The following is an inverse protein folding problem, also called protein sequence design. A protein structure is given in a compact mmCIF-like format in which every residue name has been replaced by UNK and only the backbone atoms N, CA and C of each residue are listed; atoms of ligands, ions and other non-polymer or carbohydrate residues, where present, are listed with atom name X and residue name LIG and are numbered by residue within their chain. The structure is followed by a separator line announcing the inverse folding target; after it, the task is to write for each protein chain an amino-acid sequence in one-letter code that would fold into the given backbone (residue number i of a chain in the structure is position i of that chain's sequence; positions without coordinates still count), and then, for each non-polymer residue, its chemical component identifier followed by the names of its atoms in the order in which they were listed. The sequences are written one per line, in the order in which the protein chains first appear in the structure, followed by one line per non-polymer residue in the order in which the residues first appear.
data_IF_253234457881
#
_entry.id   IF_253234457881
#
_cell.length_a   1.000
_cell.length_b   1.000
_cell.length_c   1.000
_cell.angle_alpha   90.00
_cell.angle_beta   90.00
_cell.angle_gamma   90.00
#
_symmetry.space_group_name_H-M   'P 1'
#
loop_
_entity.id
_entity.type
_entity.pdbx_description
1 polymer ?
#
# COMPACT_ATOMS: atom_id res chain seq x y z
N UNK A 1 11.05 -62.59 45.18
CA UNK A 1 9.60 -61.83 44.63
C UNK A 1 10.22 -60.46 44.04
N UNK A 2 9.87 -60.59 42.88
CA UNK A 2 10.76 -60.09 41.99
C UNK A 2 9.23 -59.09 41.17
N UNK A 3 9.70 -57.48 41.44
CA UNK A 3 8.74 -57.06 41.06
C UNK A 3 8.66 -55.88 39.36
N UNK A 4 8.35 -56.36 38.78
CA UNK A 4 8.70 -56.03 37.84
C UNK A 4 8.32 -54.89 36.93
N UNK A 5 9.36 -54.20 36.49
CA UNK A 5 9.28 -52.55 35.95
C UNK A 5 8.85 -52.61 34.40
N UNK A 6 7.88 -52.40 34.13
CA UNK A 6 7.30 -52.58 32.32
C UNK A 6 6.34 -51.61 32.68
N UNK A 7 5.63 -50.32 32.56
CA UNK A 7 4.92 -49.82 32.06
C UNK A 7 4.66 -48.17 31.88
N UNK A 8 5.70 -47.70 32.18
CA UNK A 8 5.64 -46.30 31.98
C UNK A 8 6.06 -45.68 30.38
N UNK A 9 5.50 -45.36 29.20
CA UNK A 9 6.19 -44.81 27.77
C UNK A 9 5.31 -45.06 26.84
N UNK A 10 4.08 -44.81 27.17
CA UNK A 10 3.36 -43.35 25.83
C UNK A 10 2.94 -42.49 26.14
N UNK A 11 3.03 -41.46 26.58
CA UNK A 11 1.92 -40.58 26.76
C UNK A 11 2.55 -39.01 26.60
N UNK A 12 3.68 -38.79 25.65
CA UNK A 12 3.84 -37.58 25.22
C UNK A 12 4.42 -37.16 23.62
N UNK A 13 3.35 -37.22 22.89
CA UNK A 13 3.61 -36.68 21.57
C UNK A 13 2.15 -36.41 20.92
N UNK A 14 1.35 -35.55 21.17
CA UNK A 14 0.15 -35.08 20.49
C UNK A 14 0.04 -33.65 20.86
N UNK A 15 0.89 -32.32 21.23
CA UNK A 15 0.42 -31.52 21.26
C UNK A 15 1.26 -30.28 20.71
N UNK A 16 1.80 -30.51 19.21
CA UNK A 16 2.49 -29.33 18.56
C UNK A 16 2.46 -29.12 16.78
N UNK A 17 0.50 -29.26 16.81
CA UNK A 17 0.64 -29.18 14.82
C UNK A 17 -0.30 -28.08 14.97
N UNK A 18 -0.76 -27.41 15.65
CA UNK A 18 -2.33 -26.98 15.69
C UNK A 18 -2.06 -25.02 14.97
N UNK A 19 -0.37 -24.71 15.52
CA UNK A 19 -0.13 -23.42 14.92
C UNK A 19 0.75 -23.04 13.88
N UNK A 20 0.72 -24.27 13.22
CA UNK A 20 1.76 -23.40 11.77
C UNK A 20 0.41 -22.95 10.84
N UNK A 21 -0.97 -24.05 10.37
CA UNK A 21 -1.73 -23.86 9.63
C UNK A 21 -2.34 -22.44 9.37
N UNK A 22 -2.54 -21.87 10.95
CA UNK A 22 -3.24 -20.53 11.35
C UNK A 22 -2.39 -19.14 10.72
N UNK A 23 -0.98 -19.70 10.80
CA UNK A 23 -0.18 -18.61 10.74
C UNK A 23 0.35 -17.91 9.07
N UNK A 24 -0.34 -19.48 8.03
CA UNK A 24 -0.01 -19.27 7.12
C UNK A 24 -1.48 -18.72 6.23
N UNK A 25 -2.49 -18.92 7.02
CA UNK A 25 -3.69 -18.20 6.30
C UNK A 25 -3.64 -16.72 6.51
N UNK A 26 -3.10 -16.32 7.53
CA UNK A 26 -3.36 -14.89 8.28
C UNK A 26 -2.20 -14.24 6.99
N UNK A 27 -1.91 -14.33 6.33
CA UNK A 27 -0.62 -13.77 5.88
C UNK A 27 -0.65 -13.65 4.02
N UNK A 28 -1.44 -14.74 3.29
CA UNK A 28 -1.91 -14.53 2.18
C UNK A 28 -3.28 -13.85 1.84
N UNK A 29 -3.09 -12.77 0.77
CA UNK A 29 -4.14 -11.58 0.43
C UNK A 29 -5.42 -12.24 0.32
N UNK A 30 -6.47 -11.98 0.80
CA UNK A 30 -7.61 -12.78 0.24
C UNK A 30 -8.29 -11.94 -0.85
N UNK A 31 -7.77 -10.41 -1.16
CA UNK A 31 -8.25 -9.91 -2.45
C UNK A 31 -6.90 -9.40 -3.13
N UNK A 32 -6.52 -9.33 -4.32
CA UNK A 32 -5.40 -9.10 -5.58
C UNK A 32 -5.70 -8.09 -6.50
N UNK A 33 -7.26 -7.68 -6.22
CA UNK A 33 -7.38 -6.56 -7.03
C UNK A 33 -8.46 -5.73 -6.68
N UNK A 34 -8.98 -4.27 -6.60
CA UNK A 34 -9.72 -3.34 -6.56
C UNK A 34 -11.19 -3.92 -6.71
N UNK A 35 -12.00 -4.13 -5.77
CA UNK A 35 -13.69 -4.54 -5.63
C UNK A 35 -13.96 -3.23 -7.38
N UNK A 36 -13.53 -2.22 -6.97
CA UNK A 36 -13.85 -1.10 -7.93
C UNK A 36 -13.53 -1.11 -9.20
N UNK A 37 -14.15 -1.41 -10.30
CA UNK A 37 -13.49 -1.37 -11.84
C UNK A 37 -13.28 0.23 -12.35
N UNK A 38 -11.58 0.35 -12.48
CA UNK A 38 -11.23 1.95 -13.63
C UNK A 38 -11.95 2.80 -12.88
N UNK A 39 -11.31 2.54 -11.33
CA UNK A 39 -11.33 3.77 -10.58
C UNK A 39 -11.01 5.52 -11.15
N UNK A 40 -11.69 6.51 -10.69
CA UNK A 40 -11.24 8.08 -11.56
C UNK A 40 -10.98 8.69 -10.57
N UNK A 41 -11.55 8.65 -9.19
CA UNK A 41 -11.50 9.38 -8.22
C UNK A 41 -10.50 8.29 -7.34
N UNK A 42 -9.37 8.88 -6.64
CA UNK A 42 -8.46 8.03 -5.46
C UNK A 42 -8.17 9.17 -4.55
N UNK A 43 -8.65 8.67 -3.19
CA UNK A 43 -7.88 9.45 -2.58
C UNK A 43 -6.77 8.62 -1.25
N UNK A 44 -5.08 9.73 -1.36
CA UNK A 44 -4.44 8.77 -0.62
C UNK A 44 -4.89 9.62 0.77
N UNK A 45 -4.73 8.71 1.93
CA UNK A 45 -3.75 9.69 3.30
C UNK A 45 -3.17 8.56 3.81
N UNK A 46 -2.31 9.50 4.23
CA UNK A 46 -1.10 9.24 5.10
C UNK A 46 -0.08 10.58 5.24
N UNK A 47 1.07 10.02 5.17
CA UNK A 47 2.25 11.01 5.43
C UNK A 47 3.21 11.59 4.27
N UNK A 48 4.39 11.56 4.92
CA UNK A 48 5.52 12.46 3.72
C UNK A 48 5.83 10.87 2.79
N UNK A 49 5.66 9.73 2.99
CA UNK A 49 5.53 8.76 2.31
C UNK A 49 4.78 8.62 0.88
N UNK A 50 3.74 9.60 0.91
CA UNK A 50 2.89 9.94 -0.27
C UNK A 50 3.73 11.07 -0.65
N UNK A 51 4.04 12.18 0.20
CA UNK A 51 3.89 13.90 -0.67
C UNK A 51 6.01 13.71 -1.34
N UNK A 52 6.35 13.50 -0.71
CA UNK A 52 7.77 13.00 -1.10
C UNK A 52 7.80 13.26 -2.61
N UNK A 53 8.74 13.89 -3.27
CA UNK A 53 8.93 14.17 -4.81
C UNK A 53 7.79 14.65 -5.06
N UNK A 54 7.14 15.70 -5.06
CA UNK A 54 5.76 16.08 -5.47
C UNK A 54 4.82 15.36 -5.88
N UNK A 55 4.59 14.25 -4.64
CA UNK A 55 3.65 13.16 -4.53
C UNK A 55 3.49 12.10 -5.49
N UNK A 56 3.19 10.86 -4.84
CA UNK A 56 2.51 10.06 -5.91
C UNK A 56 1.51 9.84 -6.77
N UNK A 57 0.57 10.90 -6.38
CA UNK A 57 -0.30 11.25 -7.06
C UNK A 57 -0.08 11.64 -8.60
N UNK A 58 1.02 12.17 -8.72
CA UNK A 58 1.49 12.90 -9.52
C UNK A 58 2.34 11.69 -10.82
N UNK A 59 3.22 11.11 -10.38
CA UNK A 59 3.62 10.36 -11.62
C UNK A 59 2.07 8.77 -11.94
N UNK A 60 1.54 8.59 -11.07
CA UNK A 60 0.58 8.04 -11.10
C UNK A 60 -0.75 8.26 -12.13
N UNK A 61 -0.65 9.66 -12.26
CA UNK A 61 -1.72 10.78 -13.05
C UNK A 61 -1.45 10.89 -14.36
N UNK A 62 0.40 11.11 -14.38
CA UNK A 62 1.31 10.97 -15.72
C UNK A 62 1.38 9.50 -16.28
N UNK A 63 1.08 8.39 -15.45
CA UNK A 63 0.85 6.78 -15.91
C UNK A 63 -0.34 6.60 -16.74
N UNK A 64 -1.51 6.82 -15.73
CA UNK A 64 -2.55 6.83 -16.56
C UNK A 64 -2.86 7.80 -17.73
N UNK A 65 -2.55 8.92 -17.55
CA UNK A 65 -3.04 9.65 -19.12
C UNK A 65 -2.34 9.05 -20.24
N UNK A 66 -0.99 8.04 -19.93
CA UNK A 66 -0.07 7.96 -21.13
C UNK A 66 -0.83 6.69 -21.82
N UNK A 67 -1.29 6.07 -21.21
CA UNK A 67 -2.25 5.01 -21.32
C UNK A 67 -3.71 5.60 -21.85
N UNK A 68 -4.09 5.50 -23.00
CA UNK A 68 -5.56 5.65 -23.68
C UNK A 68 -6.77 4.91 -23.45
N UNK A 69 -6.52 3.55 -23.28
CA UNK A 69 -7.20 3.04 -22.75
C UNK A 69 -7.95 2.58 -21.66
N UNK A 70 -7.26 3.08 -20.51
CA UNK A 70 -7.96 3.82 -19.42
C UNK A 70 -8.99 5.25 -19.44
N UNK A 71 -8.76 5.82 -20.31
CA UNK A 71 -9.96 7.18 -20.58
C UNK A 71 -9.89 8.40 -19.63
N UNK A 72 -10.09 9.69 -19.79
CA UNK A 72 -10.36 10.63 -18.89
C UNK A 72 -10.85 10.42 -17.69
N UNK A 73 -11.02 11.99 -16.93
CA UNK A 73 -11.52 12.06 -15.90
C UNK A 73 -10.73 11.96 -14.56
N UNK A 74 -9.52 10.83 -14.47
CA UNK A 74 -9.31 10.57 -13.16
C UNK A 74 -8.26 11.66 -12.44
N UNK A 75 -9.44 11.96 -11.24
CA UNK A 75 -8.51 12.45 -9.95
C UNK A 75 -8.14 12.03 -9.00
N UNK A 76 -7.47 12.40 -8.44
CA UNK A 76 -6.24 11.71 -7.14
C UNK A 76 -5.84 12.98 -6.39
N UNK A 77 -5.67 12.89 -5.28
CA UNK A 77 -6.00 13.86 -4.10
C UNK A 77 -5.21 13.10 -3.23
N UNK A 78 -3.96 13.56 -2.37
CA UNK A 78 -3.32 13.52 -1.60
C UNK A 78 -3.68 14.13 -0.03
N UNK A 79 -4.14 13.78 1.23
CA UNK A 79 -4.62 13.94 1.99
C UNK A 79 -3.57 13.58 3.22
N UNK A 80 -2.38 14.39 3.57
CA UNK A 80 -1.35 13.92 4.22
C UNK A 80 -1.17 15.17 5.20
N UNK A 81 -0.58 14.39 6.26
CA UNK A 81 0.31 15.10 7.73
C UNK A 81 1.76 14.44 8.12
N UNK A 82 2.52 15.36 7.96
CA UNK A 82 4.03 14.92 8.24
C UNK A 82 4.02 14.09 9.42
N UNK A 83 4.82 13.02 9.19
CA UNK A 83 5.13 11.75 10.73
C UNK A 83 3.99 11.57 10.96
N UNK A 84 2.60 11.60 10.76
CA UNK A 84 1.48 10.76 10.46
C UNK A 84 1.40 9.46 11.05
N UNK A 85 0.80 8.99 11.97
CA UNK A 85 0.43 7.73 11.74
C UNK A 85 -1.55 7.73 11.56
N UNK A 86 -1.90 6.79 11.08
CA UNK A 86 -4.08 6.36 10.86
C UNK A 86 -4.43 7.71 11.96
N UNK A 87 -4.25 6.95 13.21
CA UNK A 87 -4.95 8.47 14.54
C UNK A 87 -5.16 9.78 14.30
N UNK A 88 -4.25 10.21 13.35
CA UNK A 88 -3.91 11.37 13.24
C UNK A 88 -4.87 11.83 12.29
N UNK A 89 -5.79 11.26 11.50
CA UNK A 89 -6.80 11.58 10.49
C UNK A 89 -8.34 11.01 10.68
N UNK A 90 -8.79 12.35 10.68
CA UNK A 90 -10.15 12.53 10.47
C UNK A 90 -10.63 12.11 9.29
N UNK A 91 -10.69 11.00 9.12
CA UNK A 91 -11.29 10.19 7.39
C UNK A 91 -12.53 10.62 7.18
N UNK A 92 -13.69 10.75 8.29
CA UNK A 92 -14.70 10.81 8.05
C UNK A 92 -15.37 12.34 7.51
N UNK A 93 -14.39 13.24 8.20
CA UNK A 93 -14.45 14.58 7.53
C UNK A 93 -13.87 14.58 6.19
N UNK A 94 -12.91 14.25 5.70
CA UNK A 94 -12.45 13.73 4.12
C UNK A 94 -13.37 13.16 3.03
N UNK A 95 -14.32 12.92 3.79
CA UNK A 95 -15.49 12.22 2.62
C UNK A 95 -16.48 12.84 3.03
N UNK A 96 -16.76 13.75 4.24
CA UNK A 96 -18.49 13.60 4.63
C UNK A 96 -18.30 15.52 4.52
N UNK A 97 -17.39 16.39 4.44
CA UNK A 97 -17.25 17.48 5.18
C UNK A 97 -17.14 18.33 2.80
N UNK A 98 -18.24 19.15 3.06
CA UNK A 98 -17.84 19.93 1.94
C UNK A 98 -17.03 21.51 2.10
N UNK A 99 -16.95 21.59 3.09
CA UNK A 99 -15.78 22.49 3.20
C UNK A 99 -14.53 22.08 3.01
N UNK A 100 -13.78 20.60 3.31
CA UNK A 100 -12.60 19.97 3.10
C UNK A 100 -12.75 20.24 1.74
N UNK A 101 -12.67 21.51 0.49
CA UNK A 101 -12.55 21.40 -0.72
C UNK A 101 -11.15 21.54 -1.19
N UNK A 102 -10.88 21.30 -2.20
CA UNK A 102 -9.59 21.61 -2.99
C UNK A 102 -10.91 22.79 -3.88
N UNK A 103 -10.06 24.03 -4.42
CA UNK A 103 -11.04 24.82 -5.51
C UNK A 103 -9.46 24.96 -6.16
N UNK A 104 -9.67 24.99 -7.99
CA UNK A 104 -9.03 25.47 -9.08
C UNK A 104 -9.31 26.77 -9.36
N UNK A 105 -8.20 27.73 -10.24
CA UNK A 105 -8.01 28.93 -10.58
C UNK A 105 -8.10 28.76 -11.61
N UNK A 106 -9.42 29.38 -12.17
CA UNK A 106 -9.57 29.34 -13.72
C UNK A 106 -8.77 30.01 -14.80
N UNK A 107 -8.55 29.86 -15.66
CA UNK A 107 -7.83 30.92 -16.55
C UNK A 107 -8.28 32.25 -16.62
N UNK A 108 -9.58 32.66 -16.18
CA UNK A 108 -9.85 33.85 -15.65
C UNK A 108 -9.32 34.67 -14.59
N UNK A 109 -8.79 33.54 -13.61
CA UNK A 109 -8.17 34.28 -12.03
C UNK A 109 -9.29 33.82 -11.35
N UNK A 110 -10.47 33.24 -11.79
CA UNK A 110 -11.57 32.60 -10.57
C UNK A 110 -11.35 31.51 -10.10
N UNK A 111 -11.78 31.73 -8.54
CA UNK A 111 -11.97 30.26 -7.83
C UNK A 111 -13.12 29.93 -8.32
N UNK A 112 -12.55 28.49 -8.54
CA UNK A 112 -13.77 27.59 -8.74
C UNK A 112 -14.02 26.31 -7.80
N UNK A 113 -14.88 26.00 -6.58
CA UNK A 113 -14.84 24.99 -5.65
C UNK A 113 -15.24 24.02 -6.36
N UNK A 114 -14.56 23.01 -6.27
CA UNK A 114 -15.30 21.70 -6.45
C UNK A 114 -15.97 21.24 -5.58
N UNK A 115 -17.24 20.68 -6.42
CA UNK A 115 -18.23 20.21 -5.49
C UNK A 115 -17.55 19.10 -4.83
N UNK A 116 -18.23 18.89 -3.24
CA UNK A 116 -17.59 17.75 -2.79
C UNK A 116 -17.21 16.62 -3.80
N UNK A 117 -16.38 15.97 -3.95
CA UNK A 117 -15.64 14.72 -4.68
C UNK A 117 -16.43 13.29 -4.09
N UNK A 118 -16.72 12.75 -4.85
CA UNK A 118 -17.11 11.40 -4.39
C UNK A 118 -15.93 10.84 -4.60
N UNK A 119 -14.98 9.71 -3.85
CA UNK A 119 -13.80 8.72 -4.54
C UNK A 119 -14.37 7.47 -4.37
N UNK A 120 -13.63 7.02 -5.37
CA UNK A 120 -14.40 5.86 -6.12
C UNK A 120 -13.26 4.43 -5.00
N UNK A 121 -11.90 4.92 -4.50
CA UNK A 121 -11.11 4.14 -3.48
C UNK A 121 -9.97 5.09 -2.83
N UNK A 122 -9.88 4.41 -1.56
CA UNK A 122 -9.11 5.64 -0.61
C UNK A 122 -7.85 4.80 -0.56
N UNK A 123 -6.84 5.12 -0.53
CA UNK A 123 -5.63 4.17 -0.51
C UNK A 123 -4.62 4.32 1.03
N UNK A 124 -4.77 3.82 2.08
CA UNK A 124 -4.60 4.54 3.83
C UNK A 124 -3.28 3.95 3.83
N UNK A 125 -2.22 4.38 4.33
CA UNK A 125 -0.76 4.00 4.70
C UNK A 125 -0.35 4.58 5.91
N UNK A 126 -0.07 3.71 7.22
CA UNK A 126 0.32 4.41 8.40
C UNK A 126 1.71 4.76 8.48
N UNK A 127 2.17 4.72 9.59
CA UNK A 127 3.72 5.25 9.77
C UNK A 127 5.06 4.08 9.43
N UNK A 128 5.52 4.42 8.93
CA UNK A 128 7.02 3.50 8.37
C UNK A 128 6.73 1.98 9.45
N UNK A 129 6.63 2.25 10.27
CA UNK A 129 7.15 1.14 11.61
C UNK A 129 5.87 0.71 12.37
N UNK A 130 4.54 1.93 12.52
CA UNK A 130 3.63 1.75 13.31
C UNK A 130 3.09 -0.27 13.23
N UNK A 131 2.95 -0.50 11.81
CA UNK A 131 2.43 -1.89 11.82
C UNK A 131 3.36 -3.16 12.80
N UNK A 132 4.28 -2.31 12.52
CA UNK A 132 5.22 -3.65 13.47
C UNK A 132 5.68 -3.16 14.73
N UNK A 133 5.53 -1.91 15.06
CA UNK A 133 6.29 -1.59 16.38
C UNK A 133 5.12 -2.30 17.62
N UNK A 134 5.89 -2.27 18.27
CA UNK A 134 5.34 -3.29 19.56
C UNK A 134 4.14 -2.35 20.65
N UNK A 135 4.44 -0.66 20.57
CA UNK A 135 3.47 0.11 21.05
C UNK A 135 2.21 0.69 20.11
N UNK A 136 2.48 0.57 18.91
CA UNK A 136 1.82 0.79 17.80
C UNK A 136 1.01 0.42 17.03
N UNK A 137 1.53 -1.19 17.06
CA UNK A 137 0.54 -2.27 16.03
C UNK A 137 -1.05 -2.19 16.20
N UNK A 138 -1.23 -2.37 17.99
CA UNK A 138 -2.99 -2.22 17.90
C UNK A 138 -3.32 -0.69 17.59
N UNK A 139 -2.67 0.05 17.74
CA UNK A 139 -3.48 1.25 16.86
C UNK A 139 -3.59 1.39 15.71
N UNK A 140 -2.69 0.67 14.84
CA UNK A 140 -2.85 0.44 13.66
C UNK A 140 -3.85 -0.27 13.48
N UNK A 141 -3.92 -1.35 13.47
CA UNK A 141 -5.35 -2.15 13.76
C UNK A 141 -6.49 -1.79 13.83
N UNK A 142 -6.27 -0.98 14.86
CA UNK A 142 -7.83 -0.04 15.44
C UNK A 142 -8.22 0.92 13.96
N UNK A 143 -6.94 1.96 13.77
CA UNK A 143 -7.38 2.39 12.71
C UNK A 143 -8.09 2.39 11.77
N UNK A 144 -7.01 1.04 10.91
CA UNK A 144 -7.57 0.64 9.90
C UNK A 144 -8.81 -0.30 10.13
N UNK A 145 -9.15 -0.69 11.30
CA UNK A 145 -10.89 -1.01 10.62
C UNK A 145 -11.68 0.30 10.83
N UNK A 146 -11.22 1.45 12.05
CA UNK A 146 -12.56 2.33 11.72
C UNK A 146 -12.50 2.99 10.74
N UNK A 147 -11.33 3.33 9.97
CA UNK A 147 -11.67 3.98 8.87
C UNK A 147 -11.63 3.32 7.44
N UNK A 148 -11.62 1.95 7.54
CA UNK A 148 -12.08 1.03 6.54
C UNK A 148 -13.83 0.86 6.50
N UNK A 149 -14.52 1.17 7.69
CA UNK A 149 -15.40 1.25 8.00
C UNK A 149 -16.43 2.37 7.53
N UNK A 150 -15.47 3.75 8.18
CA UNK A 150 -15.96 4.54 7.40
C UNK A 150 -15.56 5.48 6.36
N UNK A 151 -14.98 4.29 5.47
CA UNK A 151 -14.84 4.82 3.93
C UNK A 151 -16.12 3.89 3.01
N UNK A 152 -16.32 2.81 3.72
CA UNK A 152 -17.58 1.93 2.96
C UNK A 152 -19.11 2.14 3.18
N UNK A 153 -18.63 3.09 4.72
CA UNK A 153 -20.12 3.45 5.32
C UNK A 153 -20.57 5.14 4.07
N UNK A 154 -19.29 5.64 3.54
CA UNK A 154 -19.93 6.74 3.04
C UNK A 154 -19.54 6.39 1.11
N UNK A 155 -19.52 4.62 1.12
CA UNK A 155 -19.55 4.72 -1.01
C UNK A 155 -18.14 4.48 -1.27
N UNK A 156 -16.94 4.65 -0.27
CA UNK A 156 -15.29 4.59 -1.02
C UNK A 156 -14.96 3.47 -0.72
N UNK A 157 -14.01 2.72 -1.69
CA UNK A 157 -13.82 1.43 -1.23
C UNK A 157 -12.48 1.62 -0.61
N UNK A 158 -12.13 0.97 0.57
CA UNK A 158 -10.47 1.06 1.44
C UNK A 158 -9.72 0.04 1.11
N UNK A 159 -8.72 0.89 0.88
CA UNK A 159 -7.79 -0.01 0.66
C UNK A 159 -6.04 0.24 1.50
N UNK A 160 -5.43 -0.79 1.12
CA UNK A 160 -3.53 -0.34 2.35
C UNK A 160 -2.44 -0.02 1.35
N UNK A 161 -1.81 0.46 1.75
CA UNK A 161 -0.71 0.93 0.46
C UNK A 161 0.69 -0.18 1.74
N UNK A 162 1.18 -1.06 1.82
CA UNK A 162 1.91 -1.59 2.71
C UNK A 162 3.47 -0.41 2.44
N UNK A 163 3.69 -0.22 3.64
CA UNK A 163 4.65 0.47 3.77
C UNK A 163 6.12 -0.55 3.31
N UNK A 164 7.35 0.12 2.87
CA UNK A 164 8.85 -0.24 2.81
C UNK A 164 9.50 -0.41 4.08
N UNK A 165 10.26 -1.85 4.15
CA UNK A 165 11.67 -1.91 5.23
C UNK A 165 12.50 -0.29 4.57
N UNK A 166 12.99 -0.17 5.84
CA UNK A 166 14.24 1.18 5.61
C UNK A 166 15.23 -0.21 4.76
N UNK A 167 15.85 0.85 4.58
CA UNK A 167 17.50 0.65 3.76
C UNK A 167 18.68 -0.51 4.39
N UNK A 168 18.54 0.71 5.45
CA UNK A 168 19.63 -0.07 6.64
C UNK A 168 18.59 -1.50 7.96
N UNK A 169 17.25 -1.63 7.00
CA UNK A 169 16.46 -3.00 8.18
C UNK A 169 15.56 -3.68 6.95
N UNK A 170 16.13 -4.38 6.24
CA UNK A 170 15.74 -5.07 5.81
C UNK A 170 14.71 -6.21 6.06
N UNK A 171 14.94 -6.69 7.08
CA UNK A 171 14.25 -7.70 7.64
C UNK A 171 12.87 -6.66 8.88
N UNK A 172 12.51 -5.66 8.87
CA UNK A 172 11.08 -5.33 8.65
C UNK A 172 10.12 -5.74 7.72
N UNK A 173 10.67 -6.26 6.39
CA UNK A 173 9.86 -6.28 5.20
C UNK A 173 8.81 -7.74 5.61
N UNK A 174 8.96 -8.95 6.21
CA UNK A 174 8.09 -9.49 6.76
C UNK A 174 7.43 -9.19 8.02
N UNK A 175 7.71 -8.79 8.69
CA UNK A 175 6.48 -8.11 9.66
C UNK A 175 5.36 -7.27 9.06
N UNK A 176 5.98 -6.35 8.54
CA UNK A 176 5.14 -5.49 7.55
C UNK A 176 3.93 -6.01 6.60
N UNK A 177 4.76 -7.17 5.96
CA UNK A 177 3.97 -7.74 5.07
C UNK A 177 2.88 -8.53 5.54
N UNK A 178 3.06 -9.28 6.66
CA UNK A 178 1.84 -9.88 7.34
C UNK A 178 1.09 -9.13 8.20
N UNK A 179 1.52 -7.43 8.81
CA UNK A 179 0.70 -7.09 8.91
C UNK A 179 -0.22 -5.95 8.35
N UNK A 180 0.08 -5.79 7.26
CA UNK A 180 -0.63 -4.92 6.27
C UNK A 180 -1.69 -6.11 5.65
N UNK A 181 -1.69 -7.60 5.67
CA UNK A 181 -1.76 -8.50 4.70
C UNK A 181 -3.14 -8.97 5.53
N UNK A 182 -2.89 -9.09 7.03
CA UNK A 182 -4.30 -9.61 8.34
C UNK A 182 -4.82 -8.66 8.45
N UNK A 183 -4.12 -7.03 8.39
CA UNK A 183 -5.23 -5.91 8.39
C UNK A 183 -6.59 -5.38 7.12
N UNK A 184 -5.77 -6.18 5.95
CA UNK A 184 -6.91 -5.72 4.63
C UNK A 184 -7.38 -7.10 4.76
N UNK A 185 -7.01 -7.97 5.14
CA UNK A 185 -8.14 -9.31 5.32
C UNK A 185 -9.19 -9.20 6.32
N UNK A 186 -9.23 -8.66 7.40
CA UNK A 186 -9.78 -7.88 8.36
C UNK A 186 -10.92 -7.22 7.91
N UNK A 187 -10.60 -6.86 6.83
CA UNK A 187 -11.23 -5.42 6.35
C UNK A 187 -12.24 -5.73 5.10
N UNK A 188 -11.41 -6.41 4.64
CA UNK A 188 -11.94 -6.87 2.76
C UNK A 188 -11.28 -5.70 1.78
N UNK A 189 -9.93 -5.52 2.02
CA UNK A 189 -9.58 -4.44 1.34
C UNK A 189 -8.29 -5.22 1.27
N UNK A 190 -8.12 -4.73 -0.11
CA UNK A 190 -6.41 -5.03 -1.12
C UNK A 190 -5.31 -4.06 -0.56
N UNK A 191 -4.37 -4.91 -0.80
CA UNK A 191 -3.02 -4.43 -0.46
C UNK A 191 -2.00 -3.98 -1.42
N UNK A 192 -1.75 -2.48 -1.85
CA UNK A 192 -0.26 -2.71 -2.56
C UNK A 192 0.63 -3.02 -2.01
N UNK A 193 1.24 -3.91 -2.50
CA UNK A 193 2.65 -4.67 -2.18
C UNK A 193 3.66 -3.76 -2.45
N UNK A 194 3.93 -2.38 -2.51
CA UNK A 194 5.19 -1.93 -2.58
C UNK A 194 6.21 -1.72 -1.94
N UNK A 195 6.38 -2.54 -0.53
CA UNK A 195 7.04 -2.61 0.33
C UNK A 195 7.79 -4.04 -0.12
N UNK A 196 7.67 -4.91 -0.97
CA UNK A 196 7.45 -6.13 -1.94
C UNK A 196 8.37 -5.49 -2.77
N UNK A 197 7.57 -4.83 -3.51
CA UNK A 197 8.22 -4.55 -4.52
C UNK A 197 10.04 -3.62 -4.76
N UNK A 198 9.98 -2.84 -2.83
CA UNK A 198 10.95 -2.37 -3.07
C UNK A 198 11.99 -3.50 -2.57
N UNK A 199 12.04 -4.44 -1.51
CA UNK A 199 12.62 -5.45 -1.39
C UNK A 199 12.87 -5.97 -2.94
N UNK A 200 12.31 -6.41 -3.74
CA UNK A 200 12.62 -7.06 -4.89
C UNK A 200 13.60 -6.31 -5.99
N UNK A 201 13.35 -4.88 -6.04
CA UNK A 201 14.16 -4.14 -6.30
C UNK A 201 15.81 -4.21 -5.80
N UNK A 202 15.63 -4.01 -4.86
CA UNK A 202 17.02 -3.74 -3.98
C UNK A 202 17.67 -5.11 -4.26
N UNK A 203 17.37 -6.22 -4.13
CA UNK A 203 17.88 -7.33 -4.26
C UNK A 203 18.12 -7.81 -5.78
N UNK A 204 17.55 -7.25 -6.62
CA UNK A 204 17.79 -7.87 -8.35
C UNK A 204 18.66 -6.21 -8.79
N UNK A 205 18.27 -4.96 -8.42
CA UNK A 205 18.82 -4.19 -9.08
C UNK A 205 19.59 -2.96 -8.11
N UNK A 206 20.53 -3.48 -7.12
CA UNK A 206 20.94 -2.37 -6.00
C UNK A 206 21.79 -1.35 -6.49
N UNK A 207 22.10 -1.01 -7.54
CA UNK A 207 22.17 0.18 -8.61
C UNK A 207 21.15 1.35 -8.22
N UNK A 208 20.35 0.94 -8.52
CA UNK A 208 18.82 1.89 -8.47
C UNK A 208 18.25 2.22 -7.00
N UNK A 209 19.29 3.33 -6.40
CA UNK A 209 18.43 4.24 -5.42
C UNK A 209 17.51 4.70 -5.27
N UNK A 210 16.54 3.89 -4.40
CA UNK A 210 14.98 4.13 -3.98
C UNK A 210 14.72 4.61 -2.75
N UNK A 211 16.15 5.26 -2.08
CA UNK A 211 15.94 5.70 -1.38
C UNK A 211 16.45 7.31 -0.93
N UNK A 212 16.09 8.42 -0.11
CA UNK A 212 16.89 9.59 -0.30
C UNK A 212 18.02 8.91 1.37
N UNK A 213 18.72 10.13 1.32
CA UNK A 213 20.17 9.94 2.21
C UNK A 213 19.73 9.56 3.72
N UNK A 214 18.40 9.50 3.94
CA UNK A 214 18.05 8.87 5.27
C UNK A 214 17.62 7.98 5.20
N UNK A 215 17.79 6.86 4.03
CA UNK A 215 17.18 5.76 4.05
C UNK A 215 15.75 5.20 4.44
N UNK A 216 15.38 6.24 4.15
CA UNK A 216 13.79 6.11 4.70
C UNK A 216 12.72 6.35 4.00
N UNK A 217 12.55 7.69 3.40
CA UNK A 217 11.81 8.42 2.37
C UNK A 217 12.34 8.32 0.67
N UNK A 218 11.03 7.92 0.17
CA UNK A 218 12.04 7.26 -1.25
C UNK A 218 12.21 8.74 -1.92
N UNK A 219 13.30 8.43 -3.19
CA UNK A 219 13.71 8.69 -3.61
C UNK A 219 12.70 8.97 -5.10
N UNK A 220 13.28 9.48 -6.15
CA UNK A 220 12.64 9.86 -7.15
C UNK A 220 12.11 8.62 -7.91
N UNK A 221 12.86 7.87 -7.97
CA UNK A 221 12.90 5.75 -8.50
C UNK A 221 11.86 5.59 -7.64
N UNK A 222 12.18 5.59 -6.19
CA UNK A 222 11.12 4.81 -5.62
C UNK A 222 9.89 5.67 -5.48
N UNK A 223 9.59 6.58 -5.83
CA UNK A 223 8.25 6.96 -5.72
C UNK A 223 7.96 6.53 -6.58
N UNK A 224 8.86 6.70 -8.04
CA UNK A 224 7.94 5.76 -9.49
C UNK A 224 7.74 4.57 -9.50
N UNK A 225 8.25 3.74 -8.50
CA UNK A 225 8.11 2.42 -8.70
C UNK A 225 7.25 2.05 -8.04
N UNK A 226 6.71 3.04 -6.30
CA UNK A 226 5.26 3.04 -5.94
C UNK A 226 4.31 3.40 -6.75
N UNK A 227 4.59 4.49 -7.38
CA UNK A 227 3.10 4.69 -8.59
C UNK A 227 2.89 3.67 -9.78
N UNK A 228 4.55 2.66 -10.11
CA UNK A 228 4.45 1.67 -10.73
C UNK A 228 2.80 0.46 -10.89
N UNK A 229 3.82 -0.04 -9.11
CA UNK A 229 2.75 -0.57 -8.26
C UNK A 229 1.41 -0.93 -8.11
N UNK A 230 0.84 0.81 -7.70
CA UNK A 230 -0.52 1.36 -7.53
C UNK A 230 -1.01 1.15 -8.94
N UNK A 231 -0.44 1.95 -9.77
CA UNK A 231 -1.05 1.61 -11.04
C UNK A 231 -1.30 0.49 -11.84
N UNK A 232 -0.43 -0.56 -11.60
CA UNK A 232 -0.69 -2.25 -11.67
C UNK A 232 -1.89 -2.58 -11.31
N UNK A 233 -1.82 -2.73 -10.06
CA UNK A 233 -2.74 -3.11 -9.25
C UNK A 233 -4.11 -2.35 -8.84
N UNK A 234 -4.49 -0.98 -9.79
CA UNK A 234 -5.21 -0.27 -9.09
C UNK A 234 -5.88 -0.64 -10.88
N UNK A 235 -5.51 -0.79 -12.22
CA UNK A 235 -6.22 -0.91 -13.31
C UNK A 235 -5.83 -2.39 -13.69
N UNK A 236 -5.52 -3.33 -13.34
CA UNK A 236 -4.66 -4.76 -13.50
C UNK A 236 -4.00 -4.30 -15.06
N UNK A 237 -3.12 -3.34 -15.48
CA UNK A 237 -2.32 -4.04 -16.11
C UNK A 237 -1.14 -3.50 -16.26
N UNK A 238 0.04 -4.01 -16.77
CA UNK A 238 1.26 -3.74 -16.71
C UNK A 238 1.83 -2.66 -16.99
N UNK A 239 2.69 -2.25 -16.25
CA UNK A 239 2.99 -0.85 -15.86
C UNK A 239 4.38 -0.80 -17.49
N UNK A 240 5.11 -2.19 -18.06
CA UNK A 240 6.10 -2.26 -18.59
C UNK A 240 5.96 -1.75 -20.17
N UNK A 241 6.30 -0.55 -20.62
CA UNK A 241 5.94 0.28 -21.72
C UNK A 241 5.09 1.16 -21.43
N UNK A 242 5.16 1.68 -20.66
CA UNK A 242 4.46 3.25 -20.30
C UNK A 242 5.19 4.07 -20.71
N UNK A 243 5.15 5.27 -21.51
CA UNK A 243 5.64 5.94 -21.53
C UNK A 243 6.19 7.13 -20.82
N UNK A 244 5.53 7.29 -19.59
CA UNK A 244 5.77 8.27 -18.50
C UNK A 244 6.70 7.95 -18.06
N UNK A 245 8.12 8.44 -18.42
CA UNK A 245 8.85 8.85 -17.45
C UNK A 245 9.56 9.12 -16.33
N UNK A 246 8.87 10.05 -15.49
CA UNK A 246 8.61 10.96 -14.58
C UNK A 246 10.26 11.65 -14.43
N UNK A 247 10.83 11.93 -15.51
CA UNK A 247 12.41 12.46 -15.79
C UNK A 247 13.14 11.37 -15.54
N UNK A 248 13.27 10.11 -15.74
CA UNK A 248 13.77 9.28 -14.86
C UNK A 248 14.87 8.62 -16.20
N UNK A 249 15.79 8.17 -16.30
CA UNK A 249 16.47 7.62 -17.57
C UNK A 249 15.59 6.25 -18.02
N UNK A 250 16.02 5.93 -19.12
CA UNK A 250 14.87 4.54 -20.08
C UNK A 250 15.58 3.35 -19.16
N UNK A 251 16.02 3.23 -18.84
CA UNK A 251 16.91 1.79 -18.26
C UNK A 251 16.27 1.62 -16.54
N UNK A 252 16.34 2.77 -16.25
CA UNK A 252 16.14 2.58 -14.77
C UNK A 252 13.96 2.56 -14.91
N UNK A 253 13.87 3.55 -15.90
CA UNK A 253 12.34 3.74 -16.18
C UNK A 253 11.74 2.00 -15.99
N UNK A 254 12.18 1.46 -17.54
CA UNK A 254 11.65 0.15 -17.95
C UNK A 254 12.36 -1.25 -16.56
N UNK A 255 13.69 -0.99 -16.23
CA UNK A 255 13.63 -1.74 -14.78
C UNK A 255 12.55 -1.70 -13.87
N UNK A 256 12.15 -0.36 -13.54
CA UNK A 256 11.35 -0.05 -12.34
C UNK A 256 9.72 -0.50 -12.72
N UNK A 257 9.12 -0.32 -14.23
CA UNK A 257 8.72 -1.30 -14.42
C UNK A 257 8.27 -2.59 -13.97
N UNK A 258 9.19 -3.47 -14.83
CA UNK A 258 9.48 -4.93 -14.67
C UNK A 258 9.70 -4.91 -13.02
N UNK A 259 10.31 -4.28 -12.39
CA UNK A 259 9.85 -4.57 -11.41
C UNK A 259 8.61 -4.90 -10.45
N UNK A 260 7.97 -3.65 -10.79
CA UNK A 260 6.73 -3.24 -10.25
C UNK A 260 5.49 -4.20 -10.52
N UNK A 261 5.84 -4.90 -11.83
CA UNK A 261 4.59 -5.87 -12.47
C UNK A 261 5.79 -7.47 -11.82
N UNK A 262 6.71 -7.37 -11.56
CA UNK A 262 7.30 -8.69 -11.13
C UNK A 262 6.70 -8.94 -9.85
N UNK A 263 6.91 -7.44 -8.68
CA UNK A 263 6.43 -7.70 -7.62
C UNK A 263 4.59 -8.04 -7.57
N UNK A 264 3.75 -7.30 -7.97
CA UNK A 264 2.35 -7.58 -8.03
C UNK A 264 2.19 -9.03 -8.41
N UNK A 265 3.17 -9.73 -9.04
CA UNK A 265 2.56 -11.24 -9.69
C UNK A 265 3.15 -12.57 -8.99
N UNK A 266 3.83 -12.08 -8.05
CA UNK A 266 4.22 -12.76 -7.21
C UNK A 266 3.34 -12.66 -5.86
N UNK A 267 3.18 -11.07 -5.54
CA UNK A 267 2.09 -10.90 -4.25
C UNK A 267 0.69 -11.82 -4.59
N UNK A 268 0.12 -11.79 -5.81
CA UNK A 268 -0.59 -12.24 -6.64
C UNK A 268 -0.90 -14.13 -6.28
N UNK A 269 0.49 -14.80 -5.95
CA UNK A 269 0.74 -16.14 -6.27
C UNK A 269 0.80 -16.11 -5.23
N UNK A 270 1.01 -15.74 -3.89
CA UNK A 270 1.33 -16.32 -2.40
C UNK A 270 0.20 -17.14 -2.28
N UNK A 271 0.67 -18.19 -1.65
CA UNK A 271 -0.66 -19.47 -1.84
C UNK A 271 -0.94 -19.78 -0.22
#
# INVERSE_FOLDING_TARGET
MQVNINQLGALFCSIFFLSTEQIFSETVPLLSSPEVENPKSILFIGNSFFYYNNGVHKPLLGMVRANESLGKGHRFRNITINSSSLEWHDVESYVTNERIGSFSITSKNKYKKYDPEKYDLAIMMDCSQCPIHEDRKELFNFYVDAHSKTLRDNGVEPSLLMTWAYKDKPEMIEGLAASYISAANRNKAMVFPVGLAFQLSQEEYPAIDLFTLDKRHPSKAGTYLMASVIYSSVYNVSPIGNSYDYGLDQETQDTLQKMAWKALKNYKNIK
#
